data_IF_682891280869
#
_entry.id   IF_682891280869
#
_cell.length_a   1.000
_cell.length_b   1.000
_cell.length_c   1.000
_cell.angle_alpha   90.00
_cell.angle_beta   90.00
_cell.angle_gamma   90.00
#
_symmetry.space_group_name_H-M   'P 1'
#
loop_
_entity.id
_entity.type
_entity.pdbx_description
1 polymer ?
#
# COMPACT_ATOMS: atom_id res chain seq x y z
N UNK A 1 -16.45 -3.83 -11.68
CA UNK A 1 -15.52 -3.35 -11.54
C UNK A 1 -15.69 -2.13 -9.73
N UNK A 2 -16.32 -0.92 -9.80
CA UNK A 2 -16.84 0.06 -9.00
C UNK A 2 -17.51 -0.96 -7.82
N UNK A 3 -18.85 -1.67 -7.99
CA UNK A 3 -19.47 -2.38 -7.04
C UNK A 3 -18.52 -3.98 -6.39
N UNK A 4 -17.67 -4.20 -7.01
CA UNK A 4 -16.35 -5.11 -6.55
C UNK A 4 -15.50 -4.59 -5.48
N UNK A 5 -15.13 -3.56 -6.02
CA UNK A 5 -14.17 -2.32 -5.03
C UNK A 5 -14.79 -1.66 -3.69
N UNK A 6 -16.11 -1.06 -4.07
CA UNK A 6 -17.08 -1.13 -3.00
C UNK A 6 -17.56 -2.38 -1.82
N UNK A 7 -17.68 -2.96 -2.18
CA UNK A 7 -17.79 -4.40 -1.37
C UNK A 7 -16.47 -4.47 -0.68
N UNK A 8 -15.45 -4.92 -1.62
CA UNK A 8 -14.00 -4.99 -1.00
C UNK A 8 -13.45 -4.07 0.00
N UNK A 9 -13.84 -2.70 -0.05
CA UNK A 9 -13.16 -1.43 0.40
C UNK A 9 -14.04 -1.87 2.31
N UNK A 10 -15.35 -2.01 1.93
CA UNK A 10 -15.87 -2.44 3.51
C UNK A 10 -15.49 -3.75 4.22
N UNK A 11 -14.81 -4.60 3.45
CA UNK A 11 -14.58 -6.15 3.98
C UNK A 11 -13.37 -5.76 4.60
N UNK A 12 -12.53 -5.00 4.10
CA UNK A 12 -11.05 -4.60 4.16
C UNK A 12 -11.06 -3.69 5.61
N UNK A 13 -11.86 -2.96 5.92
CA UNK A 13 -12.48 -2.13 6.62
C UNK A 13 -12.57 -2.93 7.98
N UNK A 14 -13.55 -3.83 7.78
CA UNK A 14 -13.77 -4.83 8.84
C UNK A 14 -12.52 -5.34 9.58
N UNK A 15 -11.61 -5.59 8.63
CA UNK A 15 -10.45 -6.66 8.74
C UNK A 15 -9.84 -5.69 10.13
N UNK A 16 -9.56 -4.58 9.56
CA UNK A 16 -8.67 -2.76 9.56
C UNK A 16 -9.28 -3.10 11.04
N UNK A 17 -10.10 -2.09 11.24
CA UNK A 17 -10.82 -1.34 12.08
C UNK A 17 -11.54 -2.63 13.33
N UNK A 18 -11.90 -3.30 12.62
CA UNK A 18 -13.24 -4.03 13.46
C UNK A 18 -14.12 -3.89 13.52
N UNK A 19 -14.68 -2.76 13.14
CA UNK A 19 -16.60 -2.18 12.44
C UNK A 19 -17.11 -3.18 11.97
N UNK A 20 -18.05 -3.58 12.48
CA UNK A 20 -19.47 -4.48 12.33
C UNK A 20 -19.81 -3.85 10.80
N UNK A 21 -20.07 -5.35 9.70
CA UNK A 21 -19.91 -5.15 9.01
C UNK A 21 -21.58 -5.17 8.16
N UNK A 22 -21.92 -4.00 7.62
CA UNK A 22 -23.39 -3.31 7.21
C UNK A 22 -23.53 -4.96 6.23
N UNK A 23 -24.72 -5.41 6.63
CA UNK A 23 -25.11 -6.54 5.79
C UNK A 23 -25.38 -6.71 4.36
N UNK A 24 -25.20 -5.04 3.66
CA UNK A 24 -25.17 -5.21 2.28
C UNK A 24 -24.18 -5.25 1.77
N UNK A 25 -22.71 -5.21 2.47
CA UNK A 25 -21.44 -5.40 2.11
C UNK A 25 -20.76 -6.37 1.50
N UNK A 26 -21.33 -7.60 2.06
CA UNK A 26 -21.37 -9.10 1.19
C UNK A 26 -21.63 -9.58 0.32
N UNK A 27 -23.33 -9.28 -0.09
CA UNK A 27 -23.53 -9.53 -1.31
C UNK A 27 -23.19 -8.66 -2.55
N UNK A 28 -22.80 -7.28 -1.96
CA UNK A 28 -22.25 -6.83 -3.08
C UNK A 28 -20.61 -6.58 -3.22
N UNK A 29 -20.11 -7.23 -2.85
CA UNK A 29 -18.63 -7.95 -3.26
C UNK A 29 -18.98 -8.96 -3.93
N UNK A 30 -19.69 -10.04 -3.39
CA UNK A 30 -20.27 -11.19 -4.19
C UNK A 30 -21.12 -10.86 -5.59
N UNK A 31 -21.98 -9.66 -5.78
CA UNK A 31 -22.16 -9.19 -7.36
C UNK A 31 -20.97 -8.30 -7.99
N UNK A 32 -20.15 -7.96 -7.38
CA UNK A 32 -19.32 -7.43 -8.27
C UNK A 32 -18.51 -8.34 -8.99
N UNK A 33 -17.99 -9.32 -7.93
CA UNK A 33 -17.70 -10.66 -8.69
C UNK A 33 -17.96 -11.45 -9.26
N UNK A 34 -19.27 -11.64 -9.75
CA UNK A 34 -19.82 -12.36 -10.74
C UNK A 34 -20.10 -11.09 -12.17
N UNK A 35 -20.72 -10.21 -11.92
CA UNK A 35 -20.85 -8.96 -12.95
C UNK A 35 -19.16 -8.82 -13.88
N UNK A 36 -18.29 -8.78 -12.88
CA UNK A 36 -16.86 -8.60 -13.55
C UNK A 36 -16.79 -9.78 -14.37
N UNK A 37 -16.59 -10.45 -13.89
CA UNK A 37 -16.86 -12.47 -14.89
C UNK A 37 -17.54 -12.48 -16.03
N UNK A 38 -18.90 -11.90 -15.83
CA UNK A 38 -19.87 -12.07 -16.77
C UNK A 38 -19.29 -11.15 -18.09
N UNK A 39 -19.00 -10.08 -17.77
CA UNK A 39 -19.01 -8.76 -18.82
C UNK A 39 -17.51 -8.52 -18.78
N UNK A 40 -15.97 -8.77 -18.76
CA UNK A 40 -14.95 -8.77 -18.50
C UNK A 40 -14.75 -8.83 -20.16
N UNK A 41 -14.92 -9.78 -21.06
CA UNK A 41 -14.87 -10.30 -22.49
C UNK A 41 -15.80 -10.36 -23.07
N UNK A 42 -16.73 -9.03 -22.85
CA UNK A 42 -17.56 -9.14 -24.15
C UNK A 42 -17.32 -7.70 -24.97
N UNK A 43 -16.39 -8.37 -26.26
CA UNK A 43 -16.51 -7.51 -27.09
C UNK A 43 -17.43 -7.66 -28.14
N UNK A 44 -17.48 -6.33 -28.80
CA UNK A 44 -18.13 -6.42 -29.99
C UNK A 44 -17.86 -6.95 -30.96
N UNK A 45 -19.11 -8.15 -31.12
CA UNK A 45 -19.27 -9.36 -32.37
C UNK A 45 -19.07 -10.94 -31.57
N UNK A 46 -19.43 -11.32 -30.12
CA UNK A 46 -19.59 -12.40 -29.57
C UNK A 46 -21.07 -12.81 -29.28
N UNK A 47 -21.59 -13.63 -29.54
CA UNK A 47 -22.58 -14.33 -28.82
C UNK A 47 -22.76 -14.15 -27.53
N UNK A 48 -23.75 -13.69 -26.64
CA UNK A 48 -23.77 -13.85 -25.04
C UNK A 48 -22.71 -15.16 -24.60
N UNK A 49 -23.06 -15.97 -24.77
CA UNK A 49 -22.65 -17.46 -24.58
C UNK A 49 -21.07 -17.53 -24.63
N UNK A 50 -20.33 -16.96 -25.45
CA UNK A 50 -19.51 -17.18 -26.00
C UNK A 50 -18.56 -16.32 -24.81
N UNK A 51 -19.36 -15.13 -25.37
CA UNK A 51 -18.19 -13.95 -24.01
C UNK A 51 -18.77 -14.55 -22.73
N UNK A 52 -19.85 -15.25 -22.11
CA UNK A 52 -19.43 -15.59 -20.64
C UNK A 52 -18.48 -17.29 -20.35
N UNK A 53 -18.25 -17.57 -21.26
CA UNK A 53 -17.23 -18.84 -21.48
C UNK A 53 -16.36 -18.49 -21.49
N UNK A 54 -15.52 -16.94 -22.42
CA UNK A 54 -14.01 -16.25 -22.08
C UNK A 54 -14.33 -15.93 -21.23
N UNK A 55 -15.48 -15.07 -20.48
CA UNK A 55 -15.71 -14.20 -19.14
C UNK A 55 -14.67 -15.22 -17.71
N UNK A 56 -15.74 -16.70 -17.92
CA UNK A 56 -14.96 -17.76 -16.86
C UNK A 56 -13.66 -18.24 -17.52
N UNK A 57 -13.29 -18.64 -18.50
CA UNK A 57 -11.54 -18.42 -18.54
C UNK A 57 -10.79 -17.16 -18.09
N UNK A 58 -11.33 -16.14 -18.26
CA UNK A 58 -10.94 -15.17 -17.61
C UNK A 58 -10.78 -14.67 -16.30
N UNK A 59 -11.46 -15.44 -15.65
CA UNK A 59 -12.25 -15.54 -13.88
C UNK A 59 -10.78 -15.65 -13.00
N UNK A 60 -9.52 -16.30 -13.55
CA UNK A 60 -8.32 -16.22 -13.04
C UNK A 60 -7.51 -15.22 -12.29
N UNK A 61 -7.76 -14.16 -13.61
CA UNK A 61 -6.81 -12.96 -14.17
C UNK A 61 -7.80 -12.06 -13.31
N UNK A 62 -9.24 -12.14 -13.59
CA UNK A 62 -10.11 -11.35 -13.11
C UNK A 62 -10.01 -11.66 -10.83
N UNK A 63 -9.74 -12.74 -10.95
CA UNK A 63 -9.51 -12.70 -9.09
C UNK A 63 -7.95 -12.31 -9.10
N UNK A 64 -7.37 -12.27 -9.89
CA UNK A 64 -5.79 -11.58 -9.55
C UNK A 64 -6.10 -10.46 -9.49
N UNK A 65 -6.50 -9.46 -10.07
CA UNK A 65 -7.20 -8.19 -10.31
C UNK A 65 -7.86 -7.58 -9.38
N UNK A 66 -8.49 -8.17 -8.68
CA UNK A 66 -9.12 -8.31 -7.28
C UNK A 66 -8.25 -8.23 -6.04
N UNK A 67 -7.31 -8.89 -6.24
CA UNK A 67 -6.37 -9.06 -4.71
C UNK A 67 -5.50 -7.82 -5.05
N UNK A 68 -4.80 -7.63 -6.66
CA UNK A 68 -4.41 -6.50 -6.75
C UNK A 68 -4.95 -4.91 -6.30
N UNK A 69 -6.56 -4.89 -6.89
CA UNK A 69 -6.95 -3.69 -5.92
C UNK A 69 -7.24 -3.51 -4.43
N UNK A 70 -7.44 -4.80 -3.59
CA UNK A 70 -7.09 -5.52 -2.35
C UNK A 70 -5.99 -4.93 -1.33
N UNK A 71 -4.73 -5.16 -2.46
CA UNK A 71 -3.66 -4.48 -1.71
C UNK A 71 -3.59 -3.27 -1.74
N UNK A 72 -3.72 -2.64 -2.87
CA UNK A 72 -4.38 -1.20 -3.19
C UNK A 72 -4.94 -0.32 -1.94
N UNK A 73 -6.09 -0.69 -1.80
CA UNK A 73 -7.13 -0.41 -0.66
C UNK A 73 -5.97 -0.08 0.69
N UNK A 74 -5.22 -1.81 1.50
CA UNK A 74 -4.77 -1.82 2.23
C UNK A 74 -3.46 -0.64 2.51
N UNK A 75 -2.91 0.04 1.36
CA UNK A 75 -1.74 0.74 1.17
C UNK A 75 -2.43 2.10 2.04
N UNK A 76 -3.79 2.73 1.26
CA UNK A 76 -4.40 3.68 1.37
C UNK A 76 -4.63 3.68 2.82
N UNK A 77 -5.25 2.77 3.32
CA UNK A 77 -5.55 2.71 4.64
C UNK A 77 -4.82 2.92 5.95
N UNK A 78 -3.22 2.46 5.30
CA UNK A 78 -2.46 2.46 6.37
C UNK A 78 -1.89 3.93 6.22
N UNK A 79 -1.82 4.81 5.41
CA UNK A 79 -2.10 5.98 5.55
C UNK A 79 -2.87 7.10 6.00
N UNK A 80 -3.88 6.79 6.30
CA UNK A 80 -5.15 6.92 7.26
C UNK A 80 -5.15 7.12 7.90
N UNK A 81 -4.39 5.43 8.57
CA UNK A 81 -4.50 5.12 9.96
C UNK A 81 -3.23 6.03 10.94
N UNK A 82 -2.39 6.27 10.11
CA UNK A 82 -1.22 6.23 10.47
C UNK A 82 -1.97 8.19 10.94
N UNK A 83 -2.60 8.66 9.74
CA UNK A 83 -2.91 10.25 10.41
C UNK A 83 -4.07 10.28 11.20
N UNK A 84 -4.68 8.90 11.57
CA UNK A 84 -5.75 9.31 12.76
C UNK A 84 -5.11 9.02 14.11
N UNK A 85 -4.19 8.13 14.08
CA UNK A 85 -3.12 7.80 15.10
C UNK A 85 -2.21 9.68 15.82
N UNK A 86 -1.80 10.32 14.54
CA UNK A 86 -1.49 11.81 14.65
C UNK A 86 -2.27 12.40 15.32
N UNK A 87 -3.61 12.30 14.92
CA UNK A 87 -4.50 13.16 15.68
C UNK A 87 -4.96 13.06 16.92
N UNK A 88 -4.80 11.44 17.34
CA UNK A 88 -4.95 11.20 19.01
C UNK A 88 -3.73 11.21 19.64
N UNK A 89 -2.61 11.51 19.01
CA UNK A 89 -1.47 11.70 19.37
C UNK A 89 -1.94 13.24 20.31
N UNK A 90 -1.95 14.18 19.56
CA UNK A 90 -2.61 15.56 19.12
C UNK A 90 -3.04 16.14 20.23
N UNK A 91 -4.10 15.20 20.60
CA UNK A 91 -5.34 15.23 21.70
C UNK A 91 -5.30 14.05 22.79
N UNK A 92 -4.14 14.28 22.82
CA UNK A 92 -3.81 13.50 24.40
C UNK A 92 -2.49 14.12 24.91
N UNK A 93 -1.66 14.54 24.07
CA UNK A 93 -0.79 15.99 25.08
C UNK A 93 -1.24 17.09 24.97
N UNK A 94 -2.50 17.73 24.29
CA UNK A 94 -3.23 18.61 24.31
C UNK A 94 -4.32 18.28 25.50
N UNK A 95 -4.39 16.94 25.94
CA UNK A 95 -5.02 16.92 27.45
C UNK A 95 -4.01 17.23 28.47
N UNK A 96 -2.84 16.85 28.36
CA UNK A 96 -2.22 16.96 29.79
C UNK A 96 -1.72 18.45 29.85
N UNK A 97 -1.41 18.91 28.73
CA UNK A 97 -1.40 20.56 29.07
C UNK A 97 -2.44 21.72 29.30
N UNK A 98 -3.49 20.89 28.62
CA UNK A 98 -4.99 21.68 29.43
C UNK A 98 -5.06 22.15 31.31
N UNK A 99 -4.77 21.37 31.73
CA UNK A 99 -4.84 21.63 33.26
C UNK A 99 -3.88 22.52 33.74
N UNK A 100 -2.24 22.45 33.04
CA UNK A 100 -1.11 23.02 33.13
C UNK A 100 -0.99 24.55 32.89
N UNK A 101 -2.19 24.47 31.61
CA UNK A 101 -2.12 26.08 31.41
C UNK A 101 -2.69 27.24 32.09
N UNK A 102 -3.04 26.71 33.44
CA UNK A 102 -3.55 27.74 34.60
C UNK A 102 -2.10 27.84 35.56
N UNK A 103 -2.23 29.36 35.77
CA UNK A 103 -0.92 29.67 37.04
C UNK A 103 0.16 29.59 36.70
N UNK A 104 1.19 28.89 37.63
CA UNK A 104 2.54 28.58 38.07
C UNK A 104 2.77 28.01 36.31
N UNK A 105 2.60 26.45 35.86
CA UNK A 105 2.53 25.98 35.11
C UNK A 105 2.70 25.89 33.73
N UNK A 106 2.51 27.30 33.22
CA UNK A 106 2.47 27.57 31.80
C UNK A 106 4.08 27.44 31.15
N UNK A 107 4.89 27.56 31.55
CA UNK A 107 6.36 27.05 30.53
C UNK A 107 6.38 25.91 30.80
N UNK A 108 6.11 24.74 31.36
CA UNK A 108 5.85 23.25 31.40
C UNK A 108 5.00 22.91 30.34
N UNK A 109 3.80 23.13 29.95
CA UNK A 109 2.85 23.34 29.66
C UNK A 109 3.32 23.31 27.75
N UNK A 110 3.82 24.62 27.59
CA UNK A 110 4.07 25.23 26.12
C UNK A 110 5.80 23.90 26.08
N UNK A 111 6.38 23.65 26.72
CA UNK A 111 7.26 22.51 26.30
C UNK A 111 6.98 21.19 26.20
N UNK A 112 5.55 21.02 26.95
CA UNK A 112 4.98 19.84 26.52
C UNK A 112 4.19 19.88 25.14
N UNK A 113 3.68 20.91 24.71
CA UNK A 113 3.12 21.12 23.78
C UNK A 113 3.84 21.15 22.57
N UNK A 114 5.13 21.59 22.72
CA UNK A 114 6.07 21.84 21.53
C UNK A 114 6.95 20.57 21.16
N UNK A 115 7.00 19.92 22.48
CA UNK A 115 7.64 18.34 22.24
C UNK A 115 6.48 17.74 21.25
N UNK A 116 5.22 17.63 21.89
CA UNK A 116 4.16 16.99 21.52
C UNK A 116 3.80 17.12 19.89
N UNK A 117 3.85 18.01 19.21
CA UNK A 117 3.79 18.79 17.86
C UNK A 117 5.07 18.50 17.24
N UNK A 118 6.20 18.64 18.19
CA UNK A 118 7.74 18.13 17.05
C UNK A 118 7.52 16.90 16.87
N UNK A 119 7.05 15.86 17.91
CA UNK A 119 7.11 14.41 17.50
C UNK A 119 5.64 13.89 16.65
N UNK A 120 4.10 14.87 16.75
CA UNK A 120 3.21 14.42 15.62
C UNK A 120 4.47 14.96 14.24
N UNK A 121 4.73 15.92 13.92
CA UNK A 121 5.24 16.43 12.90
C UNK A 121 6.01 15.08 12.45
N UNK A 122 7.54 14.73 12.85
CA UNK A 122 8.16 13.55 12.70
C UNK A 122 7.50 12.29 12.63
N UNK A 123 6.56 11.66 13.08
CA UNK A 123 5.78 10.69 13.10
C UNK A 123 5.04 10.95 11.71
N UNK A 124 4.17 11.38 10.87
CA UNK A 124 3.69 12.10 9.68
C UNK A 124 5.02 11.98 9.15
N UNK A 125 5.98 12.76 8.92
CA UNK A 125 7.10 12.85 8.18
C UNK A 125 7.75 11.37 7.73
N UNK A 126 8.26 10.30 8.74
CA UNK A 126 8.59 9.29 8.70
C UNK A 126 7.47 8.45 8.22
N UNK A 127 5.71 8.27 8.77
CA UNK A 127 5.08 7.50 8.00
C UNK A 127 5.31 7.92 6.29
N UNK A 128 5.34 8.98 5.81
CA UNK A 128 5.21 9.15 4.88
C UNK A 128 6.17 8.60 4.15
N UNK A 129 7.37 8.76 4.68
CA UNK A 129 8.93 8.38 3.90
C UNK A 129 9.06 6.63 3.69
N UNK A 130 8.82 6.20 5.17
CA UNK A 130 8.57 4.74 5.00
C UNK A 130 7.54 4.00 4.16
N UNK A 131 6.19 4.80 4.05
CA UNK A 131 5.11 4.22 3.31
C UNK A 131 5.39 4.37 1.79
N UNK A 132 5.75 5.37 1.42
CA UNK A 132 5.66 6.09 0.07
C UNK A 132 6.90 5.54 -0.65
N UNK A 133 8.16 5.03 0.23
CA UNK A 133 9.26 4.18 -0.04
C UNK A 133 8.64 2.41 -0.91
N UNK A 134 7.73 1.89 0.32
CA UNK A 134 7.58 0.61 0.02
C UNK A 134 6.21 0.63 -1.22
N UNK A 135 5.65 1.77 -1.48
CA UNK A 135 4.65 2.02 -2.81
C UNK A 135 5.64 2.71 -3.81
N UNK A 136 6.30 2.83 -3.99
CA UNK A 136 7.60 3.23 -5.06
C UNK A 136 8.51 1.95 -5.34
N UNK A 137 8.17 0.99 -4.31
CA UNK A 137 9.05 -0.19 -4.74
C UNK A 137 8.27 -1.07 -5.06
N UNK A 138 6.86 -1.18 -4.78
CA UNK A 138 6.23 -2.21 -5.12
C UNK A 138 5.59 -1.64 -6.22
N UNK A 139 4.97 -0.57 -6.43
CA UNK A 139 4.61 -0.02 -7.65
C UNK A 139 5.36 -0.26 -9.13
N UNK A 140 7.00 0.48 -9.00
CA UNK A 140 7.88 0.33 -9.92
C UNK A 140 8.34 -1.65 -10.20
N UNK A 141 8.66 -2.27 -8.97
CA UNK A 141 8.75 -3.40 -9.36
C UNK A 141 8.07 -4.53 -9.57
N UNK A 142 6.24 -4.03 -9.69
CA UNK A 142 5.49 -4.31 -10.03
C UNK A 142 5.14 -4.47 -11.29
N UNK A 143 5.40 -3.45 -12.11
CA UNK A 143 4.89 -2.40 -13.35
C UNK A 143 5.98 -2.99 -14.36
N UNK A 144 7.64 -3.18 -14.08
CA UNK A 144 8.54 -3.56 -14.50
C UNK A 144 8.75 -5.01 -14.69
N UNK A 145 7.81 -5.84 -14.09
CA UNK A 145 8.39 -7.19 -14.33
C UNK A 145 9.87 -7.42 -13.76
N UNK A 146 10.49 -6.97 -13.07
CA UNK A 146 11.57 -6.83 -12.59
C UNK A 146 12.16 -8.71 -11.61
N UNK A 147 12.36 -9.41 -12.41
CA UNK A 147 13.12 -10.85 -11.99
C UNK A 147 14.40 -9.96 -11.38
N UNK A 148 14.53 -10.49 -9.67
CA UNK A 148 15.15 -10.27 -9.38
C UNK A 148 16.68 -10.75 -9.50
N UNK A 149 16.79 -11.65 -10.53
CA UNK A 149 17.71 -12.78 -10.91
C UNK A 149 18.06 -11.89 -11.87
N UNK A 150 18.99 -10.75 -11.53
CA UNK A 150 20.46 -9.66 -12.32
C UNK A 150 21.61 -10.85 -12.52
N UNK A 151 22.27 -11.37 -13.44
CA UNK A 151 23.96 -11.36 -13.13
C UNK A 151 24.88 -9.83 -12.53
N UNK A 152 25.29 -10.36 -11.41
CA UNK A 152 26.30 -9.13 -11.33
C UNK A 152 27.45 -8.87 -12.01
N UNK A 153 27.75 -7.66 -12.29
CA UNK A 153 28.41 -7.12 -13.91
C UNK A 153 29.77 -7.46 -12.98
N UNK A 154 30.72 -8.31 -13.35
CA UNK A 154 31.70 -8.51 -13.40
C UNK A 154 32.94 -7.97 -14.47
N UNK A 155 33.51 -6.74 -14.31
CA UNK A 155 33.95 -6.03 -15.44
C UNK A 155 35.18 -6.63 -15.46
N UNK A 156 35.63 -6.76 -17.06
CA UNK A 156 37.23 -7.24 -17.39
C UNK A 156 37.96 -6.63 -16.74
N UNK A 157 38.41 -7.04 -15.65
CA UNK A 157 39.98 -6.79 -15.14
C UNK A 157 41.05 -7.01 -16.03
N UNK A 158 42.13 -6.96 -16.12
CA UNK A 158 43.16 -7.16 -17.11
C UNK A 158 43.99 -7.56 -16.22
N UNK A 159 44.38 -8.75 -16.10
CA UNK A 159 45.33 -9.51 -15.63
C UNK A 159 46.77 -9.26 -16.15
N UNK A 160 46.86 -8.24 -15.55
CA UNK A 160 48.83 -7.76 -15.67
C UNK A 160 49.30 -8.95 -14.79
N UNK A 161 49.62 -10.30 -15.44
CA UNK A 161 50.18 -11.29 -15.05
C UNK A 161 51.79 -10.84 -15.91
N UNK A 162 52.88 -10.01 -14.99
CA UNK A 162 54.00 -10.42 -15.26
C UNK A 162 54.78 -10.98 -16.52
N UNK A 163 54.54 -10.42 -17.66
CA UNK A 163 55.42 -11.03 -18.97
C UNK A 163 56.55 -10.05 -18.63
N UNK A 164 57.35 -10.25 -17.91
CA UNK A 164 58.71 -9.96 -17.53
C UNK A 164 59.72 -11.00 -17.14
N UNK A 165 59.73 -11.91 -16.85
CA UNK A 165 60.80 -12.80 -16.36
C UNK A 165 60.79 -13.95 -17.11
N UNK A 166 59.86 -14.50 -18.44
CA UNK A 166 60.11 -15.94 -19.24
C UNK A 166 60.14 -15.52 -20.75
N UNK A 167 60.96 -14.23 -21.34
CA UNK A 167 61.35 -14.18 -23.22
C UNK A 167 62.58 -13.45 -23.21
N UNK A 168 63.38 -13.63 -22.05
CA UNK A 168 65.36 -13.06 -22.45
C UNK A 168 66.23 -14.00 -21.71
N UNK A 169 65.52 -15.26 -21.85
CA UNK A 169 66.49 -16.27 -22.05
C UNK A 169 65.96 -17.29 -22.71
#
# INVERSE_FOLDING_TARGET
WFSLIFGLFFLVLNLVLGMEMPVFAVPTAGAGLIMVVLFMNQEKGTNFFKGVVLGLGGAFNTFLNAISSFSNIISYIRLFAVGLASVAIATSFNGIAAPMMKGAGIPAAILILIIGHGLNIVMGLLSVIVHGIRLNVLEFSGQLGMEWAGYEYKPFKENDKSITEREIQ
#
